data_IF_732271559011
#
_entry.id   IF_732271559011
#
_cell.length_a   1.000
_cell.length_b   1.000
_cell.length_c   1.000
_cell.angle_alpha   90.00
_cell.angle_beta   90.00
_cell.angle_gamma   90.00
#
_symmetry.space_group_name_H-M   'P 1'
#
loop_
_entity.id
_entity.type
_entity.pdbx_description
1 polymer ?
#
# COMPACT_ATOMS: atom_id res chain seq x y z
N UNK A 1 12.79 14.91 -18.03
CA UNK A 1 11.37 15.15 -18.48
C UNK A 1 10.94 16.77 -18.22
N UNK A 2 10.37 17.20 -19.57
CA UNK A 2 10.03 18.87 -19.47
C UNK A 2 9.59 18.80 -18.55
N UNK A 3 9.10 20.02 -18.09
CA UNK A 3 7.36 20.85 -17.11
C UNK A 3 6.62 21.01 -18.53
N UNK A 4 6.37 20.71 -19.62
CA UNK A 4 5.75 21.32 -20.85
C UNK A 4 4.61 19.90 -20.47
N UNK A 5 4.42 18.80 -19.73
CA UNK A 5 3.38 18.04 -19.75
C UNK A 5 2.33 18.45 -18.92
N UNK A 6 2.20 18.91 -17.99
CA UNK A 6 1.28 19.52 -16.94
C UNK A 6 0.34 20.73 -17.74
N UNK A 7 0.03 20.28 -18.93
CA UNK A 7 -0.89 21.35 -19.66
C UNK A 7 -1.88 21.04 -20.40
N UNK A 8 -2.28 19.96 -20.08
CA UNK A 8 -3.71 19.59 -20.14
C UNK A 8 -4.35 19.03 -18.98
N UNK A 9 -4.92 19.65 -18.44
CA UNK A 9 -6.75 19.16 -18.18
C UNK A 9 -7.47 19.81 -17.31
N UNK A 10 -6.61 20.49 -16.48
CA UNK A 10 -7.74 21.40 -15.01
C UNK A 10 -6.57 23.05 -15.22
N UNK A 11 -7.12 24.13 -14.96
CA UNK A 11 -6.44 25.55 -14.34
C UNK A 11 -6.62 25.51 -13.52
N UNK A 12 -5.73 26.29 -12.62
CA UNK A 12 -5.40 26.49 -11.27
C UNK A 12 -6.75 27.04 -10.77
N UNK A 13 -7.00 28.49 -11.44
CA UNK A 13 -8.10 28.85 -11.35
C UNK A 13 -9.41 28.25 -11.21
N UNK A 14 -9.63 26.78 -11.88
CA UNK A 14 -10.80 25.67 -12.26
C UNK A 14 -10.48 25.08 -10.80
N UNK A 15 -9.17 24.80 -10.05
CA UNK A 15 -9.21 24.22 -8.71
C UNK A 15 -9.58 25.27 -7.36
N UNK A 16 -8.98 26.20 -7.68
CA UNK A 16 -9.09 27.44 -6.14
C UNK A 16 -10.33 27.46 -6.41
N UNK A 17 -11.44 27.29 -7.26
CA UNK A 17 -12.71 28.36 -7.29
C UNK A 17 -13.61 27.07 -7.18
N UNK A 18 -13.15 25.59 -7.28
CA UNK A 18 -14.11 24.32 -7.11
C UNK A 18 -13.56 23.06 -6.36
N UNK A 19 -12.45 23.12 -5.66
CA UNK A 19 -12.07 22.12 -5.60
C UNK A 19 -11.49 22.81 -4.04
N UNK A 20 -12.16 21.71 -3.04
CA UNK A 20 -10.99 21.51 -1.77
C UNK A 20 -10.12 20.85 -0.74
N UNK A 21 -10.53 19.35 -1.26
CA UNK A 21 -9.62 18.23 -1.35
C UNK A 21 -9.30 17.74 -2.72
N UNK A 22 -7.17 17.25 -2.57
CA UNK A 22 -6.80 17.37 -3.57
C UNK A 22 -6.36 16.30 -2.97
N UNK A 23 -6.30 14.83 -4.24
CA UNK A 23 -5.45 13.62 -3.91
C UNK A 23 -4.29 13.85 -4.72
N UNK A 24 -2.96 13.71 -4.75
CA UNK A 24 -1.76 13.70 -5.20
C UNK A 24 -1.32 12.36 -5.60
N UNK A 25 -1.43 11.71 -6.09
CA UNK A 25 -0.44 10.25 -7.15
C UNK A 25 0.32 10.26 -8.01
N UNK A 26 1.44 10.86 -8.25
CA UNK A 26 2.57 11.15 -9.05
C UNK A 26 3.51 9.42 -8.78
N UNK A 27 3.09 8.59 -8.16
CA UNK A 27 4.35 7.34 -7.90
C UNK A 27 3.84 6.95 -6.45
N UNK A 28 4.41 5.55 -6.51
CA UNK A 28 3.79 4.20 -5.21
C UNK A 28 4.30 5.19 -3.89
N UNK A 29 5.30 5.66 -4.11
CA UNK A 29 6.38 6.02 -2.60
C UNK A 29 6.16 7.47 -2.49
N UNK A 30 6.20 8.07 -0.80
CA UNK A 30 5.60 9.49 -1.18
C UNK A 30 6.74 10.76 -1.27
N UNK A 31 8.01 10.28 -1.79
CA UNK A 31 9.20 11.02 -2.41
C UNK A 31 8.67 11.52 -3.57
N UNK A 32 8.24 10.52 -4.37
CA UNK A 32 7.41 11.49 -6.07
C UNK A 32 6.69 12.11 -5.67
N UNK A 33 6.08 12.45 -4.72
CA UNK A 33 4.72 13.55 -4.80
C UNK A 33 5.84 14.87 -4.28
N UNK A 34 6.91 15.32 -4.00
CA UNK A 34 7.68 16.22 -3.76
C UNK A 34 7.40 17.22 -4.52
N UNK A 35 7.80 17.14 -5.99
CA UNK A 35 7.53 18.11 -7.02
C UNK A 35 6.23 18.53 -7.07
N UNK A 36 5.12 18.00 -7.31
CA UNK A 36 3.96 18.37 -7.59
C UNK A 36 3.74 19.26 -5.77
N UNK A 37 3.84 18.99 -4.42
CA UNK A 37 3.50 19.78 -3.63
C UNK A 37 3.97 21.24 -3.83
N UNK A 38 5.32 21.17 -3.98
CA UNK A 38 6.12 22.39 -4.15
C UNK A 38 5.21 23.25 -5.33
N UNK A 39 4.91 22.76 -6.84
CA UNK A 39 4.08 23.30 -7.36
C UNK A 39 3.14 23.79 -6.76
N UNK A 40 2.12 22.70 -5.81
CA UNK A 40 0.77 23.11 -5.27
C UNK A 40 0.83 24.73 -4.38
N UNK A 41 1.87 24.42 -3.08
CA UNK A 41 2.32 25.53 -2.93
C UNK A 41 2.51 27.02 -3.01
N UNK A 42 3.48 26.74 -4.47
CA UNK A 42 4.17 27.91 -5.06
C UNK A 42 2.78 28.70 -5.60
N UNK A 43 1.75 28.24 -6.38
CA UNK A 43 0.35 28.44 -6.44
C UNK A 43 -0.81 28.66 -5.29
N UNK A 44 -0.27 28.64 -4.25
CA UNK A 44 -1.25 29.21 -3.08
C UNK A 44 -2.33 27.66 -3.48
N UNK A 45 -2.13 26.55 -3.46
CA UNK A 45 -2.90 25.77 -3.11
C UNK A 45 -2.60 24.50 -1.92
N UNK A 46 -2.26 25.15 -0.92
CA UNK A 46 -1.83 24.71 0.17
C UNK A 46 -2.86 24.84 1.48
N UNK A 47 -2.86 23.74 2.60
CA UNK A 47 -3.43 24.31 4.10
C UNK A 47 -3.45 25.90 4.20
N UNK A 48 -4.16 26.06 5.06
CA UNK A 48 -5.52 25.49 5.41
C UNK A 48 -6.69 25.71 4.56
N UNK A 49 -6.62 26.37 3.11
CA UNK A 49 -7.78 26.15 2.33
C UNK A 49 -8.40 25.35 1.87
N UNK A 50 -7.12 24.05 1.31
CA UNK A 50 -6.80 22.71 0.79
C UNK A 50 -6.58 21.81 1.85
N UNK A 51 -7.08 20.43 1.67
CA UNK A 51 -6.81 19.41 2.37
C UNK A 51 -6.08 18.69 1.26
N UNK A 52 -4.96 18.51 1.17
CA UNK A 52 -3.75 17.24 0.28
C UNK A 52 -3.64 16.34 1.21
N UNK A 53 -4.34 14.91 0.65
CA UNK A 53 -4.13 13.90 0.76
C UNK A 53 -2.59 12.98 0.19
N UNK A 54 -1.98 12.00 0.50
CA UNK A 54 -0.86 11.36 -0.25
C UNK A 54 -0.98 10.44 -0.18
N UNK A 55 -1.50 9.25 -1.20
CA UNK A 55 -1.32 7.52 -1.11
C UNK A 55 -0.31 7.37 -0.76
N UNK A 56 -0.18 6.59 0.07
CA UNK A 56 1.49 6.19 0.07
C UNK A 56 1.24 4.41 -0.30
N UNK A 57 1.00 4.41 -1.74
CA UNK A 57 0.91 3.06 -1.59
C UNK A 57 1.59 1.25 -1.30
N UNK A 58 3.26 1.73 -1.22
CA UNK A 58 4.52 0.61 -1.06
C UNK A 58 5.46 2.12 -0.14
N UNK A 59 4.84 2.28 1.34
CA UNK A 59 5.40 2.22 2.00
C UNK A 59 6.31 0.79 2.83
N UNK A 60 7.61 0.97 2.83
CA UNK A 60 8.72 0.15 3.23
C UNK A 60 8.65 0.54 4.63
N UNK A 61 9.03 -0.15 5.76
CA UNK A 61 9.02 -0.09 6.62
C UNK A 61 10.45 0.75 7.62
N UNK A 62 11.18 0.67 7.07
CA UNK A 62 12.77 1.13 7.02
C UNK A 62 12.41 2.58 6.03
N UNK A 63 11.85 2.79 5.71
CA UNK A 63 11.52 4.19 4.43
C UNK A 63 10.95 5.39 5.52
N UNK A 64 11.61 6.08 5.71
CA UNK A 64 11.41 6.99 6.45
C UNK A 64 10.79 8.54 5.93
N UNK A 65 10.66 8.94 6.35
CA UNK A 65 9.60 10.61 5.68
C UNK A 65 10.60 10.79 4.86
N UNK A 66 10.20 11.36 3.61
CA UNK A 66 11.09 12.13 2.38
C UNK A 66 12.05 13.26 3.40
N UNK A 67 11.69 14.45 3.96
CA UNK A 67 12.58 15.03 4.65
C UNK A 67 13.16 14.21 5.98
N UNK A 68 13.84 13.61 6.42
CA UNK A 68 14.40 12.28 7.28
C UNK A 68 15.18 11.90 6.26
N UNK A 69 16.96 12.05 6.58
CA UNK A 69 17.98 10.67 6.27
C UNK A 69 18.03 10.61 7.65
N UNK A 70 18.56 9.22 7.43
CA UNK A 70 19.12 8.20 8.79
C UNK A 70 20.44 8.04 8.11
N UNK A 71 21.31 8.96 8.72
CA UNK A 71 22.99 7.95 8.15
C UNK A 71 23.50 7.17 8.73
N UNK A 72 24.46 6.72 7.97
CA UNK A 72 25.39 5.19 8.65
C UNK A 72 25.69 5.06 9.97
N UNK A 73 25.73 6.42 10.86
CA UNK A 73 26.22 6.46 11.79
C UNK A 73 24.75 6.54 13.36
N UNK A 74 23.58 6.24 12.41
CA UNK A 74 22.26 6.60 13.21
C UNK A 74 21.72 7.78 13.37
N UNK A 75 22.58 8.65 12.86
CA UNK A 75 22.21 9.80 12.94
C UNK A 75 20.91 10.65 12.55
N UNK A 76 20.01 10.97 12.76
CA UNK A 76 19.14 11.25 11.83
C UNK A 76 19.06 12.99 11.69
N UNK A 77 19.39 13.42 10.12
CA UNK A 77 18.82 14.82 9.90
C UNK A 77 17.57 14.96 9.18
N UNK A 78 17.04 16.30 9.74
CA UNK A 78 15.60 16.60 9.46
C UNK A 78 15.88 17.50 8.23
N UNK A 79 15.48 17.50 6.75
CA UNK A 79 15.48 18.96 6.08
C UNK A 79 13.99 19.42 6.15
N UNK A 80 14.66 20.84 6.60
CA UNK A 80 13.49 21.36 7.29
C UNK A 80 12.38 22.53 6.10
N UNK A 81 13.44 22.33 5.09
CA UNK A 81 12.41 23.42 4.06
C UNK A 81 11.77 22.39 3.32
N UNK A 82 12.02 20.63 3.05
CA UNK A 82 11.79 19.51 2.52
C UNK A 82 9.92 19.64 3.35
N UNK A 83 10.27 19.36 4.59
CA UNK A 83 9.24 19.48 5.73
C UNK A 83 8.15 20.32 5.50
N UNK A 84 8.71 21.40 5.01
CA UNK A 84 7.49 22.86 4.90
C UNK A 84 6.72 22.63 4.04
N UNK A 85 6.92 21.51 2.36
CA UNK A 85 6.26 21.35 1.59
C UNK A 85 5.31 20.46 1.70
N UNK A 86 5.19 19.67 2.84
CA UNK A 86 4.16 18.79 3.23
C UNK A 86 3.41 19.24 4.43
N UNK A 87 3.58 20.62 5.32
CA UNK A 87 2.77 20.87 6.34
C UNK A 87 1.31 21.08 5.75
N UNK A 88 0.34 20.48 6.24
CA UNK A 88 -1.11 20.83 6.35
C UNK A 88 -1.51 19.31 5.65
N UNK A 89 -0.35 17.94 4.33
CA UNK A 89 -1.21 17.27 3.85
C UNK A 89 -1.09 16.19 4.65
N UNK A 90 -2.22 14.98 4.39
CA UNK A 90 -2.57 13.68 5.24
C UNK A 90 -1.77 12.80 4.61
N UNK A 91 -1.00 11.92 4.53
CA UNK A 91 -0.53 10.60 4.71
C UNK A 91 -1.30 9.64 4.67
N UNK A 92 -1.88 8.71 3.48
CA UNK A 92 -2.93 7.47 3.80
C UNK A 92 -1.96 6.36 3.31
N UNK A 93 -1.89 5.77 4.17
CA UNK A 93 -1.16 4.46 3.97
C UNK A 93 -1.59 3.34 4.86
N UNK A 94 -1.84 1.65 4.59
CA UNK A 94 -2.28 0.98 4.47
C UNK A 94 -1.67 0.44 5.99
N UNK A 95 -2.89 0.23 7.10
CA UNK A 95 -2.46 -0.20 8.37
C UNK A 95 -1.46 -1.85 8.31
N UNK A 96 -0.65 -1.87 8.06
CA UNK A 96 0.23 -3.30 8.26
C UNK A 96 0.41 -3.38 9.84
N UNK A 97 -1.03 -3.90 10.12
CA UNK A 97 -1.48 -3.83 11.91
C UNK A 97 -0.92 -5.95 11.72
N UNK A 98 0.30 -6.06 12.52
CA UNK A 98 0.62 -7.29 12.44
C UNK A 98 -0.64 -8.25 13.34
N UNK A 99 -0.97 -9.34 12.69
CA UNK A 99 -1.87 -10.25 13.07
C UNK A 99 -1.31 -11.67 14.25
N UNK A 100 -1.55 -11.58 15.29
CA UNK A 100 -1.26 -13.33 15.95
C UNK A 100 -0.59 -13.64 14.81
N UNK A 101 -1.33 -14.21 13.43
CA UNK A 101 -0.54 -15.38 12.54
C UNK A 101 0.56 -14.63 11.94
N UNK A 102 0.62 -13.38 11.39
CA UNK A 102 1.26 -12.51 11.22
C UNK A 102 2.73 -12.54 12.46
N UNK A 103 2.63 -12.34 13.36
CA UNK A 103 3.65 -11.99 14.40
C UNK A 103 4.48 -13.53 14.69
N UNK A 104 3.73 -14.41 14.74
CA UNK A 104 4.58 -16.19 14.67
C UNK A 104 5.40 -16.54 13.32
N UNK A 105 4.76 -15.82 12.04
CA UNK A 105 5.04 -16.13 10.74
C UNK A 105 6.39 -15.42 10.56
N UNK A 106 6.47 -14.23 10.82
CA UNK A 106 7.68 -12.86 11.17
C UNK A 106 8.77 -13.77 11.96
N UNK A 107 8.19 -14.57 13.41
CA UNK A 107 9.51 -14.87 14.05
C UNK A 107 10.16 -15.91 13.61
N UNK A 108 9.27 -16.60 13.11
CA UNK A 108 10.15 -18.11 12.43
C UNK A 108 10.82 -17.64 11.02
N UNK A 109 10.23 -16.55 10.59
CA UNK A 109 11.36 -16.42 9.10
C UNK A 109 12.76 -15.85 10.17
N UNK A 110 12.80 -15.10 10.80
CA UNK A 110 14.18 -14.62 11.47
C UNK A 110 14.50 -15.66 12.55
N UNK A 111 14.26 -16.87 12.65
CA UNK A 111 14.61 -17.85 13.68
C UNK A 111 15.39 -18.74 12.65
N UNK A 112 14.92 -18.62 10.68
CA UNK A 112 15.50 -19.20 9.69
C UNK A 112 17.03 -18.32 9.43
N UNK A 113 16.92 -17.20 9.85
CA UNK A 113 18.05 -16.05 9.15
C UNK A 113 17.34 -15.75 7.62
N UNK A 114 16.09 -15.56 7.44
CA UNK A 114 15.53 -15.42 6.61
C UNK A 114 15.35 -13.81 6.40
N UNK A 115 14.84 -13.33 7.32
CA UNK A 115 14.71 -11.78 7.57
C UNK A 115 15.03 -11.26 8.73
N UNK A 116 16.17 -9.85 8.47
CA UNK A 116 15.85 -9.00 9.88
C UNK A 116 15.16 -8.29 10.36
N UNK A 117 14.27 -7.92 9.72
CA UNK A 117 13.39 -6.55 9.54
C UNK A 117 11.88 -7.08 8.89
N UNK A 118 10.77 -6.03 9.12
CA UNK A 118 9.52 -6.00 8.32
C UNK A 118 9.83 -5.39 7.59
N UNK A 119 10.78 -5.53 6.63
CA UNK A 119 10.80 -4.81 5.51
C UNK A 119 10.13 -5.26 4.45
N UNK A 120 9.81 -4.65 2.67
CA UNK A 120 8.82 -4.80 1.98
C UNK A 120 9.10 -6.37 1.61
N UNK A 121 10.29 -6.71 1.35
CA UNK A 121 10.58 -8.27 0.95
C UNK A 121 10.00 -9.12 1.78
N UNK A 122 9.69 -9.28 3.38
CA UNK A 122 9.34 -9.86 4.98
C UNK A 122 7.71 -10.03 4.08
N UNK A 123 7.35 -8.44 4.07
CA UNK A 123 5.88 -8.65 3.99
C UNK A 123 5.35 -9.42 2.51
N UNK A 124 6.08 -9.05 1.37
CA UNK A 124 6.08 -9.56 0.13
C UNK A 124 5.53 -11.52 0.23
N UNK A 125 6.61 -11.99 0.97
CA UNK A 125 6.58 -13.20 1.44
C UNK A 125 5.14 -13.89 2.20
N UNK A 126 5.03 -12.89 3.28
CA UNK A 126 3.66 -13.53 4.07
C UNK A 126 2.67 -12.65 2.92
N UNK A 127 2.78 -12.51 2.00
CA UNK A 127 1.50 -12.34 0.78
C UNK A 127 1.49 -13.31 -0.01
N UNK A 128 2.63 -14.47 -0.31
CA UNK A 128 2.85 -15.60 -0.93
C UNK A 128 2.42 -16.42 0.70
N UNK A 129 2.61 -16.29 1.50
CA UNK A 129 2.32 -17.33 2.07
C UNK A 129 0.55 -17.48 2.71
N UNK A 130 0.18 -16.19 2.21
CA UNK A 130 -1.32 -16.07 2.21
C UNK A 130 -2.12 -16.67 0.80
N UNK A 131 -1.15 -16.87 0.01
CA UNK A 131 -1.73 -17.11 -1.53
C UNK A 131 -2.28 -18.42 -1.40
N UNK A 132 -0.81 -19.16 -0.62
CA UNK A 132 -0.90 -20.79 -0.81
C UNK A 132 -2.22 -21.40 0.36
N UNK A 133 -2.15 -20.63 1.46
CA UNK A 133 -3.19 -20.87 2.58
C UNK A 133 -4.43 -20.68 1.92
N UNK A 134 -5.03 -19.87 1.23
CA UNK A 134 -6.43 -19.60 0.32
C UNK A 134 -6.00 -20.77 -0.31
N UNK A 135 -5.17 -20.82 -1.48
CA UNK A 135 -5.19 -22.37 -2.10
C UNK A 135 -5.70 -23.34 -1.75
N UNK A 136 -4.73 -23.69 -0.75
CA UNK A 136 -5.01 -24.97 0.26
C UNK A 136 -6.27 -24.75 0.60
N UNK A 137 -6.75 -24.02 1.59
CA UNK A 137 -8.57 -23.72 2.07
C UNK A 137 -9.52 -23.79 0.67
N UNK A 138 -9.38 -23.29 -0.61
CA UNK A 138 -10.04 -23.64 -1.71
C UNK A 138 -10.00 -25.58 -2.09
N UNK A 139 -8.78 -25.54 -2.33
CA UNK A 139 -8.74 -27.06 -2.26
C UNK A 139 -9.37 -28.37 -1.51
N UNK A 140 -9.34 -28.01 -0.40
CA UNK A 140 -10.15 -28.55 0.84
C UNK A 140 -11.20 -28.25 0.72
N UNK A 141 -11.99 -27.17 -0.10
CA UNK A 141 -13.36 -26.45 0.28
C UNK A 141 -14.19 -27.44 -1.27
N UNK A 142 -13.47 -27.75 -2.21
CA UNK A 142 -14.01 -28.30 -3.78
C UNK A 142 -13.29 -29.53 -3.09
N UNK A 143 -12.75 -30.10 -2.92
CA UNK A 143 -12.22 -31.79 -2.37
C UNK A 143 -13.86 -32.23 -1.54
N UNK A 144 -14.26 -31.25 -0.42
CA UNK A 144 -15.17 -31.78 0.70
C UNK A 144 -16.54 -31.13 -0.55
N UNK A 145 -16.69 -30.89 -1.56
CA UNK A 145 -17.92 -30.49 -2.35
C UNK A 145 -18.09 -31.60 -3.25
N UNK A 146 -16.86 -31.95 -4.20
CA UNK A 146 -17.17 -32.26 -5.09
C UNK A 146 -16.10 -33.86 -5.32
N UNK A 147 -15.48 -34.21 -4.49
CA UNK A 147 -14.02 -34.71 -4.03
C UNK A 147 -13.37 -34.99 -5.16
N UNK A 148 -12.42 -36.01 -5.86
CA UNK A 148 -11.33 -36.07 -6.78
C UNK A 148 -11.70 -35.28 -8.26
N UNK A 149 -12.68 -35.34 -8.27
CA UNK A 149 -13.32 -34.17 -9.63
C UNK A 149 -13.35 -32.77 -9.21
N UNK A 150 -13.70 -32.41 -7.76
CA UNK A 150 -13.31 -30.98 -7.34
C UNK A 150 -11.52 -30.77 -7.46
N UNK A 151 -10.81 -30.91 -6.68
CA UNK A 151 -9.26 -30.62 -7.26
C UNK A 151 -9.03 -30.79 -8.57
N UNK A 152 -9.27 -31.80 -9.45
CA UNK A 152 -8.76 -32.00 -11.07
C UNK A 152 -9.50 -31.00 -12.18
N UNK A 153 -10.14 -29.83 -11.35
CA UNK A 153 -11.30 -29.19 -12.16
C UNK A 153 -10.58 -27.54 -11.86
N UNK A 154 -9.74 -27.00 -11.96
CA UNK A 154 -9.52 -25.68 -11.52
C UNK A 154 -10.31 -24.70 -11.63
N UNK A 155 -11.66 -24.71 -12.59
CA UNK A 155 -12.45 -23.45 -12.29
C UNK A 155 -13.73 -24.00 -11.05
N UNK A 156 -13.12 -25.07 -10.51
CA UNK A 156 -14.36 -25.50 -9.38
C UNK A 156 -13.80 -25.28 -8.35
N UNK A 157 -11.84 -25.24 -8.15
CA UNK A 157 -11.10 -24.78 -7.04
C UNK A 157 -11.22 -22.81 -6.93
N UNK A 158 -11.03 -22.42 -8.19
CA UNK A 158 -11.21 -20.63 -8.29
C UNK A 158 -12.34 -20.40 -8.00
N UNK A 159 -13.57 -20.89 -7.99
CA UNK A 159 -14.96 -20.96 -7.47
C UNK A 159 -15.26 -20.86 -6.25
N UNK A 160 -14.49 -21.76 -5.67
CA UNK A 160 -14.22 -21.73 -3.99
C UNK A 160 -13.67 -20.46 -3.31
N UNK A 161 -12.90 -19.55 -4.23
CA UNK A 161 -11.97 -18.37 -3.53
C UNK A 161 -12.92 -17.62 -3.23
N UNK A 162 -14.50 -17.52 -4.02
CA UNK A 162 -15.11 -16.78 -3.57
C UNK A 162 -15.95 -16.60 -2.03
N UNK A 163 -16.30 -15.62 -1.04
CA UNK A 163 -16.33 -15.51 0.21
C UNK A 163 -15.33 -16.20 1.27
N UNK A 164 -14.11 -16.78 1.07
CA UNK A 164 -13.28 -16.89 1.66
C UNK A 164 -12.34 -16.01 2.26
N UNK A 165 -12.04 -15.65 3.80
CA UNK A 165 -12.31 -14.96 4.72
C UNK A 165 -11.40 -15.81 5.73
N UNK A 166 -10.17 -15.38 5.98
CA UNK A 166 -9.63 -15.85 6.90
C UNK A 166 -7.95 -15.06 7.69
N UNK A 167 -7.52 -15.01 8.87
CA UNK A 167 -6.33 -14.49 9.44
C UNK A 167 -5.24 -15.10 8.30
N UNK A 168 -4.67 -14.14 7.33
CA UNK A 168 -3.42 -14.82 7.19
C UNK A 168 -1.86 -14.07 7.93
N UNK A 169 -0.93 -14.25 7.30
CA UNK A 169 0.20 -13.70 7.53
C UNK A 169 0.58 -12.36 7.67
N UNK A 170 -0.07 -11.54 6.72
CA UNK A 170 -0.39 -10.33 6.34
C UNK A 170 -1.59 -9.28 6.78
N UNK A 171 -2.36 -9.97 7.74
CA UNK A 171 -3.56 -9.66 7.97
C UNK A 171 -4.99 -10.30 8.13
N UNK A 172 -6.02 -9.85 7.97
CA UNK A 172 -7.00 -9.77 7.57
C UNK A 172 -6.98 -10.03 6.05
N UNK A 173 -7.79 -11.86 5.74
CA UNK A 173 -7.54 -11.90 4.17
C UNK A 173 -8.84 -12.03 3.96
N UNK A 174 -9.15 -11.25 2.86
CA UNK A 174 -10.71 -11.41 2.45
C UNK A 174 -10.67 -11.33 0.92
N UNK A 175 -11.38 -12.72 0.39
CA UNK A 175 -11.83 -12.59 -1.59
C UNK A 175 -12.89 -12.20 -1.20
N UNK A 176 -13.25 -10.52 -1.82
CA UNK A 176 -14.59 -10.28 -2.25
C UNK A 176 -14.24 -10.50 -3.86
N UNK A 177 -15.10 -11.45 -3.89
CA UNK A 177 -15.96 -11.57 -5.87
C UNK A 177 -17.59 -11.06 -5.70
N UNK A 178 -17.67 -9.99 -5.14
CA UNK A 178 -18.92 -9.25 -5.23
C UNK A 178 -18.95 -9.21 -6.71
N UNK A 179 -19.60 -9.64 -7.70
CA UNK A 179 -20.05 -9.11 -9.46
C UNK A 179 -18.93 -9.42 -10.40
N UNK A 180 -17.98 -10.79 -10.38
CA UNK A 180 -17.33 -10.76 -11.39
C UNK A 180 -17.98 -11.36 -12.60
N UNK A 181 -19.37 -11.55 -12.46
CA UNK A 181 -20.64 -11.63 -13.57
C UNK A 181 -21.11 -11.04 -14.23
N UNK A 182 -20.15 -9.74 -13.99
CA UNK A 182 -21.31 -8.64 -15.35
C UNK A 182 -20.33 -8.91 -16.51
#
# INVERSE_FOLDING_TARGET
MSLTAFRSVVDVETIRLQTRVIIVLMGSQLGANQEALQLLNRVGIAAPEFVILLPWINHDPDQYYPWITVADNKSVVINRELKKTFVGAYVVDADRQMSPTGRRFFSTLEQYNLTSNYDGASYDLALLYDCLKLYVLAVNASYTQFGSDGISDPTKVVDEFAGLEFEGASGQVEMDLADSRI
#
